data_IF_719003188874
#
_entry.id   IF_719003188874
#
_cell.length_a   1.000
_cell.length_b   1.000
_cell.length_c   1.000
_cell.angle_alpha   90.00
_cell.angle_beta   90.00
_cell.angle_gamma   90.00
#
_symmetry.space_group_name_H-M   'P 1'
#
loop_
_entity.id
_entity.type
_entity.pdbx_description
1 polymer ?
#
# COMPACT_ATOMS: atom_id res chain seq x y z
N UNK A 1 -11.36 -22.74 -43.02
CA UNK A 1 -13.02 -22.62 -42.33
C UNK A 1 -13.07 -23.14 -40.97
N UNK A 2 -13.23 -21.93 -40.06
CA UNK A 2 -13.48 -22.45 -38.28
C UNK A 2 -14.25 -21.85 -38.26
N UNK A 3 -15.64 -22.10 -37.80
CA UNK A 3 -16.48 -20.80 -36.95
C UNK A 3 -16.12 -20.84 -35.93
N UNK A 4 -16.93 -19.23 -35.83
CA UNK A 4 -16.43 -18.46 -34.13
C UNK A 4 -18.04 -18.59 -33.84
N UNK A 5 -17.84 -19.74 -32.75
CA UNK A 5 -19.15 -19.75 -31.86
C UNK A 5 -19.13 -18.96 -30.48
N UNK A 6 -20.12 -17.58 -30.27
CA UNK A 6 -20.39 -16.64 -29.29
C UNK A 6 -21.39 -17.09 -28.64
N UNK A 7 -21.26 -17.41 -27.56
CA UNK A 7 -22.16 -17.78 -26.20
C UNK A 7 -22.37 -16.20 -25.46
N UNK A 8 -23.34 -16.09 -26.25
CA UNK A 8 -24.05 -14.95 -25.12
C UNK A 8 -24.37 -15.36 -23.96
N UNK A 9 -24.37 -15.10 -23.01
CA UNK A 9 -25.73 -14.87 -21.98
C UNK A 9 -24.67 -14.86 -20.54
N UNK A 10 -24.60 -14.07 -19.83
CA UNK A 10 -24.38 -13.61 -18.21
C UNK A 10 -24.14 -12.37 -17.67
N UNK A 11 -24.32 -11.47 -18.84
CA UNK A 11 -23.61 -10.04 -18.78
C UNK A 11 -25.13 -9.25 -18.21
N UNK A 12 -26.17 -9.82 -17.38
CA UNK A 12 -27.45 -9.04 -16.93
C UNK A 12 -27.40 -8.96 -15.31
N UNK A 13 -27.01 -8.85 -14.56
CA UNK A 13 -26.71 -8.46 -13.05
C UNK A 13 -25.70 -7.74 -12.49
N UNK A 14 -24.60 -7.71 -13.14
CA UNK A 14 -23.19 -7.23 -12.49
C UNK A 14 -22.75 -5.41 -12.92
N UNK A 15 -23.93 -5.24 -13.59
CA UNK A 15 -23.32 -3.76 -13.87
C UNK A 15 -24.80 -2.85 -13.28
N UNK A 16 -25.30 -2.96 -12.08
CA UNK A 16 -26.21 -2.00 -11.09
C UNK A 16 -25.29 -1.97 -9.68
N UNK A 17 -24.32 -2.68 -9.78
CA UNK A 17 -23.84 -2.73 -8.38
C UNK A 17 -22.46 -1.74 -8.39
N UNK A 18 -22.32 -1.39 -9.35
CA UNK A 18 -20.70 -1.35 -9.82
C UNK A 18 -20.58 0.57 -9.58
N UNK A 19 -21.80 1.10 -9.97
CA UNK A 19 -22.12 2.63 -9.98
C UNK A 19 -22.13 3.47 -8.59
N UNK A 20 -22.02 2.65 -7.46
CA UNK A 20 -21.83 3.54 -6.04
C UNK A 20 -20.99 3.78 -5.17
N UNK A 21 -19.50 2.90 -5.80
CA UNK A 21 -18.07 3.28 -5.35
C UNK A 21 -17.25 4.41 -6.07
N UNK A 22 -18.07 4.89 -7.07
CA UNK A 22 -16.91 6.26 -7.93
C UNK A 22 -17.46 7.72 -7.21
N UNK A 23 -18.35 7.60 -6.47
CA UNK A 23 -18.36 8.47 -5.74
C UNK A 23 -18.15 8.56 -4.38
N UNK A 24 -17.72 7.54 -3.65
CA UNK A 24 -17.04 7.31 -2.34
C UNK A 24 -15.30 7.86 -2.56
N UNK A 25 -14.61 6.78 -3.61
CA UNK A 25 -13.46 7.36 -4.33
C UNK A 25 -12.64 8.26 -4.55
N UNK A 26 -13.49 9.50 -5.39
CA UNK A 26 -13.00 10.97 -5.74
C UNK A 26 -13.68 11.38 -4.14
N UNK A 27 -13.55 11.41 -3.33
CA UNK A 27 -13.86 12.17 -2.00
C UNK A 27 -12.89 11.67 -0.92
N UNK A 28 -12.13 10.44 -1.35
CA UNK A 28 -11.24 9.80 -0.14
C UNK A 28 -9.60 10.37 -0.51
N UNK A 29 -9.75 11.73 -1.66
CA UNK A 29 -8.42 12.21 -2.00
C UNK A 29 -8.36 13.41 -1.97
N UNK A 30 -9.25 14.18 -1.59
CA UNK A 30 -9.02 15.29 -1.58
C UNK A 30 -8.84 16.22 -0.86
N UNK A 31 -7.97 17.68 -0.71
CA UNK A 31 -7.38 17.97 0.30
C UNK A 31 -8.90 18.76 1.33
N UNK A 32 -10.28 18.62 1.25
CA UNK A 32 -11.15 18.73 2.27
C UNK A 32 -11.25 17.31 3.03
N UNK A 33 -10.69 15.89 2.57
CA UNK A 33 -11.28 15.11 4.22
C UNK A 33 -10.33 15.81 5.38
N UNK A 34 -8.72 15.45 4.59
CA UNK A 34 -8.04 16.19 5.63
C UNK A 34 -8.60 17.76 6.39
N UNK A 35 -8.97 18.34 5.58
CA UNK A 35 -9.89 20.15 6.34
C UNK A 35 -10.46 19.62 7.14
N UNK A 36 -11.73 18.61 7.10
CA UNK A 36 -12.40 18.14 7.82
C UNK A 36 -12.39 17.42 8.80
N UNK A 37 -10.98 16.59 8.87
CA UNK A 37 -10.85 15.82 9.99
C UNK A 37 -10.49 17.17 11.17
N UNK A 38 -8.92 17.74 10.56
CA UNK A 38 -8.95 19.02 11.47
C UNK A 38 -9.76 19.64 11.91
N UNK A 39 -10.96 20.26 11.71
CA UNK A 39 -12.37 21.16 11.73
C UNK A 39 -12.96 20.31 12.76
N UNK A 40 -12.77 18.47 12.95
CA UNK A 40 -13.63 17.72 13.52
C UNK A 40 -12.64 17.75 14.70
N UNK A 41 -11.23 17.59 15.25
CA UNK A 41 -10.15 17.92 15.67
C UNK A 41 -10.72 18.42 16.85
N UNK A 42 -10.91 19.93 16.00
CA UNK A 42 -10.93 21.38 16.96
C UNK A 42 -12.15 21.48 17.56
N UNK A 43 -13.14 21.07 17.21
CA UNK A 43 -14.19 20.55 17.50
C UNK A 43 -14.40 19.83 18.84
N UNK A 44 -14.15 18.61 18.82
CA UNK A 44 -13.59 18.10 20.04
C UNK A 44 -12.88 19.12 20.64
N UNK A 45 -11.80 19.43 20.68
CA UNK A 45 -10.89 20.56 21.48
C UNK A 45 -11.31 21.41 22.28
N UNK A 46 -12.22 21.72 21.27
CA UNK A 46 -13.73 22.82 22.14
C UNK A 46 -14.23 22.85 23.40
N UNK A 47 -15.12 21.42 22.93
CA UNK A 47 -16.09 20.94 23.80
C UNK A 47 -15.46 19.92 25.05
N UNK A 48 -14.24 19.68 24.93
CA UNK A 48 -13.16 19.45 25.84
C UNK A 48 -13.12 20.64 27.23
N UNK A 49 -12.78 21.68 26.49
CA UNK A 49 -12.51 23.12 27.39
C UNK A 49 -13.71 23.72 27.76
N UNK A 50 -14.77 23.52 27.02
CA UNK A 50 -16.33 23.90 27.83
C UNK A 50 -16.59 23.07 28.81
N UNK A 51 -16.22 21.72 28.73
CA UNK A 51 -16.49 20.83 29.74
C UNK A 51 -16.13 20.50 31.27
N UNK A 52 -14.77 21.42 31.12
CA UNK A 52 -13.47 21.50 32.34
C UNK A 52 -12.78 20.17 31.81
N UNK A 53 -12.54 19.20 31.02
CA UNK A 53 -11.94 17.90 30.72
C UNK A 53 -12.64 17.31 31.71
N UNK A 54 -13.24 16.53 31.33
CA UNK A 54 -14.54 15.04 32.79
C UNK A 54 -13.31 14.27 32.25
N UNK A 55 -13.11 13.14 33.76
CA UNK A 55 -12.30 12.10 33.58
C UNK A 55 -12.64 10.94 32.25
N UNK A 56 -14.14 10.78 32.03
CA UNK A 56 -14.56 10.07 30.54
C UNK A 56 -14.41 10.68 29.12
N UNK A 57 -14.02 11.97 29.22
CA UNK A 57 -13.43 12.64 28.01
C UNK A 57 -12.27 12.59 27.77
N UNK A 58 -11.46 12.63 28.55
CA UNK A 58 -10.24 11.89 28.65
C UNK A 58 -9.26 10.85 27.90
N UNK A 59 -10.30 9.63 28.76
CA UNK A 59 -10.24 8.15 28.30
C UNK A 59 -10.88 8.05 26.76
N UNK A 60 -11.46 9.07 26.26
CA UNK A 60 -12.35 8.70 24.87
C UNK A 60 -11.04 9.55 23.93
N UNK A 61 -10.40 10.41 24.03
CA UNK A 61 -9.78 11.37 23.45
C UNK A 61 -8.38 10.25 23.33
N UNK A 62 -7.82 9.63 24.76
CA UNK A 62 -6.48 8.89 24.94
C UNK A 62 -7.19 7.49 23.66
N UNK A 63 -8.38 6.85 23.94
CA UNK A 63 -8.57 5.77 23.10
C UNK A 63 -8.58 6.39 21.57
N UNK A 64 -8.88 7.09 21.42
CA UNK A 64 -9.34 7.67 20.11
C UNK A 64 -7.61 7.87 19.30
N UNK A 65 -6.80 8.63 19.94
CA UNK A 65 -5.72 8.64 19.85
C UNK A 65 -4.82 7.16 19.22
N UNK A 66 -5.32 5.90 19.90
CA UNK A 66 -4.50 5.27 19.91
C UNK A 66 -4.88 4.88 18.34
N UNK A 67 -6.47 4.48 18.24
CA UNK A 67 -6.86 3.86 16.93
C UNK A 67 -7.06 4.59 15.86
N UNK A 68 -6.47 5.73 15.74
CA UNK A 68 -5.81 7.10 15.10
C UNK A 68 -4.72 6.64 14.24
N UNK A 69 -3.50 6.22 15.43
CA UNK A 69 -2.28 5.82 15.32
C UNK A 69 -2.19 4.79 14.86
N UNK A 70 -2.78 3.36 15.05
CA UNK A 70 -3.26 2.70 14.44
C UNK A 70 -3.65 2.57 13.02
N UNK A 71 -4.73 3.07 12.42
CA UNK A 71 -5.14 3.77 11.52
C UNK A 71 -3.91 4.15 10.22
N UNK A 72 -2.99 5.45 10.87
CA UNK A 72 -1.90 6.04 10.39
C UNK A 72 -1.00 4.85 10.09
N UNK A 73 -0.67 4.03 11.15
CA UNK A 73 0.12 2.64 10.69
C UNK A 73 -0.26 1.72 9.40
N UNK A 74 -1.47 1.47 9.45
CA UNK A 74 -1.75 0.67 8.85
C UNK A 74 -1.96 1.42 7.28
N UNK A 75 -2.54 2.98 7.54
CA UNK A 75 -2.41 3.59 5.78
C UNK A 75 -0.56 3.73 5.61
N UNK A 76 0.19 4.53 6.07
CA UNK A 76 1.37 3.97 5.84
C UNK A 76 2.18 2.75 5.32
N UNK A 77 1.27 1.83 6.32
CA UNK A 77 1.94 -0.04 5.76
C UNK A 77 1.30 -0.13 4.36
N UNK A 78 -0.11 0.26 4.03
CA UNK A 78 -0.44 0.21 2.78
C UNK A 78 0.33 0.86 1.38
N UNK A 79 0.45 2.17 1.91
CA UNK A 79 0.75 2.89 0.92
C UNK A 79 2.43 2.36 0.66
N UNK A 80 3.50 2.57 2.05
CA UNK A 80 4.40 1.97 1.30
C UNK A 80 4.80 0.08 0.96
N UNK A 81 4.20 -0.75 1.04
CA UNK A 81 4.02 -1.89 0.76
C UNK A 81 3.50 -1.92 -0.74
N UNK A 82 3.18 -0.86 -1.61
CA UNK A 82 2.59 -0.62 -2.98
C UNK A 82 3.69 0.29 -3.49
N UNK A 83 4.47 1.29 -3.06
CA UNK A 83 5.70 1.82 -3.43
C UNK A 83 6.89 0.82 -3.95
N UNK A 84 6.94 0.23 -2.44
CA UNK A 84 8.33 -0.96 -2.44
C UNK A 84 7.98 -1.98 -3.44
N UNK A 85 7.02 -2.37 -3.71
CA UNK A 85 6.66 -2.96 -4.95
C UNK A 85 7.15 -2.65 -6.28
N UNK A 86 6.66 -1.68 -6.59
CA UNK A 86 6.71 -0.67 -7.59
C UNK A 86 8.20 -0.48 -7.95
N UNK A 87 8.96 -0.14 -6.74
CA UNK A 87 10.31 -0.11 -6.84
C UNK A 87 11.40 -1.50 -7.24
N UNK A 88 10.81 -2.66 -6.56
CA UNK A 88 11.45 -3.80 -7.27
C UNK A 88 11.17 -4.10 -8.56
N UNK A 89 9.70 -3.98 -8.79
CA UNK A 89 9.77 -4.15 -10.30
C UNK A 89 10.24 -3.62 -11.57
N UNK A 90 11.07 -2.23 -11.04
CA UNK A 90 11.43 -1.52 -12.07
C UNK A 90 13.17 -1.53 -11.83
N UNK A 91 13.35 -2.29 -10.78
CA UNK A 91 15.22 -2.95 -10.42
C UNK A 91 15.05 -3.80 -11.18
N UNK A 92 13.90 -4.97 -11.04
CA UNK A 92 13.78 -6.44 -12.14
C UNK A 92 13.72 -5.90 -13.51
N UNK A 93 12.73 -5.12 -13.94
CA UNK A 93 13.32 -4.62 -15.57
C UNK A 93 14.78 -3.87 -16.17
N UNK A 94 15.11 -3.30 -14.92
CA UNK A 94 16.54 -2.73 -15.15
C UNK A 94 17.75 -3.79 -15.01
N UNK A 95 17.33 -4.93 -13.95
CA UNK A 95 18.74 -5.98 -13.80
C UNK A 95 18.65 -6.89 -15.64
N UNK A 96 17.03 -6.98 -15.86
CA UNK A 96 16.92 -8.01 -17.20
C UNK A 96 17.04 -7.07 -18.56
N UNK A 97 17.42 -5.83 -18.58
CA UNK A 97 17.73 -5.13 -19.69
C UNK A 97 19.26 -5.53 -19.78
N UNK A 98 20.08 -5.67 -19.34
CA UNK A 98 21.76 -5.35 -18.92
C UNK A 98 22.13 -7.36 -19.32
N UNK A 99 22.65 -7.18 -20.23
CA UNK A 99 23.27 -8.33 -20.77
C UNK A 99 23.82 -9.68 -20.06
N UNK A 100 24.80 -8.75 -19.18
CA UNK A 100 25.78 -9.78 -17.90
C UNK A 100 25.64 -9.45 -16.42
N UNK A 101 23.99 -8.97 -16.43
CA UNK A 101 23.46 -8.71 -14.87
C UNK A 101 22.97 -10.28 -14.65
N UNK A 102 23.41 -10.16 -13.61
CA UNK A 102 22.87 -11.73 -12.99
C UNK A 102 21.07 -11.98 -12.73
N UNK A 103 20.56 -12.71 -13.48
CA UNK A 103 19.19 -13.14 -13.31
C UNK A 103 18.59 -13.93 -12.12
N UNK A 104 19.18 -14.54 -11.56
CA UNK A 104 19.33 -15.02 -10.33
C UNK A 104 19.11 -14.15 -8.99
N UNK A 105 19.28 -12.76 -9.20
CA UNK A 105 19.13 -11.73 -8.26
C UNK A 105 17.38 -10.63 -8.53
N UNK A 106 16.40 -11.53 -9.58
CA UNK A 106 15.29 -10.80 -10.25
C UNK A 106 14.22 -11.90 -9.10
N UNK A 107 13.29 -10.50 -8.82
CA UNK A 107 12.29 -11.40 -8.31
C UNK A 107 12.56 -12.04 -6.79
N UNK A 108 13.67 -11.14 -6.50
CA UNK A 108 14.39 -12.20 -5.03
C UNK A 108 13.90 -12.33 -3.95
N UNK A 109 13.14 -11.22 -3.67
CA UNK A 109 11.98 -10.82 -2.61
C UNK A 109 10.90 -11.61 -2.19
N UNK A 110 10.65 -12.75 -3.36
CA UNK A 110 9.97 -13.47 -3.10
C UNK A 110 10.02 -14.64 -2.95
N UNK A 111 11.37 -15.13 -2.72
CA UNK A 111 12.27 -16.56 -2.02
C UNK A 111 12.27 -15.97 -0.56
N UNK A 112 12.58 -17.34 -0.16
CA UNK A 112 13.05 -17.76 1.35
C UNK A 112 14.21 -16.84 1.80
N UNK A 113 13.80 -16.55 2.92
CA UNK A 113 15.24 -15.55 3.32
C UNK A 113 16.49 -16.29 3.15
N UNK A 114 16.73 -17.46 3.60
CA UNK A 114 17.90 -18.14 3.27
C UNK A 114 18.41 -18.22 1.66
N UNK A 115 17.53 -18.49 0.96
CA UNK A 115 17.75 -18.09 -0.53
C UNK A 115 18.25 -17.27 -0.89
N UNK A 116 17.94 -15.76 -0.49
CA UNK A 116 18.56 -14.40 -0.39
C UNK A 116 19.49 -14.28 0.12
N UNK A 117 20.34 -14.44 1.27
CA UNK A 117 21.12 -14.81 1.82
C UNK A 117 22.67 -15.49 0.99
N UNK A 118 21.67 -16.49 0.52
CA UNK A 118 22.92 -17.72 -0.49
C UNK A 118 23.72 -16.75 -2.10
N UNK A 119 22.11 -15.87 -2.56
CA UNK A 119 22.77 -15.51 -3.40
C UNK A 119 23.49 -14.34 -3.26
N UNK A 120 22.94 -13.48 -2.25
CA UNK A 120 24.23 -11.99 -1.59
C UNK A 120 25.50 -12.85 -1.63
N UNK A 121 25.54 -13.74 -1.23
CA UNK A 121 26.98 -14.32 -0.91
C UNK A 121 27.99 -15.09 -1.90
N UNK A 122 26.82 -15.03 -2.95
CA UNK A 122 27.19 -15.45 -4.21
C UNK A 122 27.72 -14.14 -5.17
N UNK A 123 26.57 -13.37 -5.30
CA UNK A 123 27.20 -12.45 -5.93
C UNK A 123 28.38 -11.55 -5.56
N UNK A 124 28.70 -11.40 -3.88
CA UNK A 124 29.69 -10.48 -3.19
C UNK A 124 30.62 -11.19 -3.29
N UNK A 125 31.09 -12.70 -3.54
CA UNK A 125 32.11 -13.26 -3.90
C UNK A 125 32.56 -13.42 -5.33
N UNK A 126 31.79 -13.73 -6.08
CA UNK A 126 32.04 -13.30 -7.68
C UNK A 126 32.82 -11.60 -8.31
N UNK A 127 31.31 -10.91 -7.73
CA UNK A 127 32.02 -9.70 -7.75
C UNK A 127 33.99 -9.51 -7.25
N UNK A 128 34.12 -9.76 -5.86
CA UNK A 128 35.28 -9.70 -5.85
C UNK A 128 36.52 -10.56 -6.37
N UNK A 129 36.03 -11.89 -6.74
CA UNK A 129 37.09 -12.08 -7.90
C UNK A 129 37.67 -11.70 -9.09
N UNK A 130 36.37 -10.83 -9.69
CA UNK A 130 36.69 -10.06 -11.16
C UNK A 130 37.06 -8.85 -10.97
N UNK A 131 37.91 -8.56 -9.83
CA UNK A 131 38.62 -7.43 -9.39
C UNK A 131 40.05 -7.42 -9.20
N UNK A 132 40.21 -8.86 -8.62
CA UNK A 132 41.83 -9.00 -8.50
C UNK A 132 42.15 -9.90 -9.77
#
# INVERSE_FOLDING_TARGET
>A
MRARIHPKGVAGYRSRLAVLPGVITRWAGSIWSSLAAIAVAFLLLVSGLVTEFPAWWQTLVYSAGALVSLLMLFLIQHTTNRDTNAVLLKLDELISAIPAANEEAIDIEEREVYEQEEVHHRLHHETRSDIE
#
